data_IF_545271174857
#
_entry.id   IF_545271174857
#
_cell.length_a   1.000
_cell.length_b   1.000
_cell.length_c   1.000
_cell.angle_alpha   90.00
_cell.angle_beta   90.00
_cell.angle_gamma   90.00
#
_symmetry.space_group_name_H-M   'P 1'
#
loop_
_entity.id
_entity.type
_entity.pdbx_description
1 polymer ?
#
# COMPACT_ATOMS: atom_id res chain seq x y z
N UNK A 1 -3.53 24.57 19.54
CA UNK A 1 -1.68 23.60 19.34
C UNK A 1 -1.36 23.74 21.18
N UNK A 2 -1.34 22.34 21.34
CA UNK A 2 -0.50 22.54 22.60
C UNK A 2 1.04 21.67 22.32
N UNK A 3 1.73 22.33 22.15
CA UNK A 3 3.13 22.35 22.44
C UNK A 3 3.67 21.87 23.12
N UNK A 4 4.08 20.33 23.73
CA UNK A 4 5.01 19.89 24.82
C UNK A 4 5.98 19.89 24.37
N UNK A 5 7.24 20.56 25.07
CA UNK A 5 8.23 20.12 24.96
C UNK A 5 9.35 19.49 25.66
N UNK A 6 8.89 18.46 25.31
CA UNK A 6 9.48 16.78 25.85
C UNK A 6 10.81 16.79 25.60
N UNK A 7 12.41 16.92 26.53
CA UNK A 7 13.11 17.01 25.91
C UNK A 7 13.83 15.16 25.91
N UNK A 8 13.45 14.81 24.97
CA UNK A 8 13.53 13.50 24.35
C UNK A 8 14.84 12.97 25.09
N UNK A 9 16.10 13.48 24.64
CA UNK A 9 17.99 13.27 24.68
C UNK A 9 18.59 14.30 24.28
N UNK A 10 19.08 14.60 24.89
CA UNK A 10 20.68 15.44 24.33
C UNK A 10 21.42 14.10 23.62
N UNK A 11 21.98 14.82 22.47
CA UNK A 11 22.85 13.55 21.42
C UNK A 11 24.05 13.66 21.52
N UNK A 12 24.56 13.64 23.06
CA UNK A 12 26.16 13.97 23.32
C UNK A 12 27.21 12.64 22.95
N UNK A 13 26.39 11.50 22.94
CA UNK A 13 27.21 10.08 22.80
C UNK A 13 26.59 9.27 21.73
N UNK A 14 27.90 8.70 20.30
CA UNK A 14 27.85 7.96 20.10
C UNK A 14 27.70 6.51 20.83
N UNK A 15 26.20 6.03 20.80
CA UNK A 15 26.36 4.99 21.38
C UNK A 15 27.32 3.98 20.98
N UNK A 16 28.08 2.92 21.31
CA UNK A 16 28.72 2.04 21.01
C UNK A 16 28.08 0.76 21.04
N UNK A 17 28.42 -0.06 20.27
CA UNK A 17 28.13 -1.53 20.39
C UNK A 17 28.00 -2.25 21.58
N UNK A 18 27.37 -3.58 21.93
CA UNK A 18 28.07 -4.68 22.89
C UNK A 18 29.49 -4.63 23.36
N UNK A 19 30.43 -4.42 22.30
CA UNK A 19 31.99 -4.55 22.63
C UNK A 19 32.27 -3.53 22.83
N UNK A 20 31.73 -1.92 23.26
CA UNK A 20 32.02 -1.12 23.48
C UNK A 20 32.93 -0.16 23.27
N UNK A 21 33.30 -0.99 21.43
CA UNK A 21 34.20 -0.15 20.59
C UNK A 21 33.83 0.16 19.27
N UNK A 22 32.96 -0.55 18.89
CA UNK A 22 31.77 -0.23 17.42
C UNK A 22 30.96 1.05 17.75
N UNK A 23 31.26 2.46 16.87
CA UNK A 23 30.03 2.99 16.84
C UNK A 23 29.04 2.26 16.05
N UNK A 24 27.71 1.74 16.66
CA UNK A 24 26.13 1.61 16.05
C UNK A 24 26.16 2.42 15.27
N UNK A 25 25.66 1.60 14.14
CA UNK A 25 25.57 1.98 12.70
C UNK A 25 24.50 3.06 13.05
N UNK A 26 24.32 4.25 13.29
CA UNK A 26 23.18 5.42 13.09
C UNK A 26 23.05 5.53 11.10
N UNK A 27 21.15 5.82 10.71
CA UNK A 27 20.86 6.07 9.81
C UNK A 27 21.82 7.75 9.45
N UNK A 28 22.12 7.90 8.17
CA UNK A 28 23.12 9.10 7.59
C UNK A 28 22.34 10.38 8.19
N UNK A 29 20.62 10.12 8.80
CA UNK A 29 20.51 11.70 8.95
C UNK A 29 20.34 11.74 10.83
N UNK A 30 21.32 10.80 10.93
CA UNK A 30 21.60 11.65 12.61
C UNK A 30 23.13 11.50 12.81
N UNK A 31 23.77 11.32 11.45
CA UNK A 31 25.37 11.62 11.56
C UNK A 31 25.58 13.43 11.96
N UNK A 32 24.49 13.96 12.05
CA UNK A 32 25.05 15.88 11.64
C UNK A 32 23.78 16.43 12.88
N UNK A 33 24.00 16.15 14.27
CA UNK A 33 23.49 16.15 15.38
C UNK A 33 24.32 17.35 16.22
N UNK A 34 24.48 18.71 15.95
CA UNK A 34 25.25 19.25 17.25
C UNK A 34 24.93 19.11 18.30
N UNK A 35 25.72 19.03 19.67
CA UNK A 35 25.36 18.59 20.86
C UNK A 35 23.98 19.81 21.69
N UNK A 36 23.76 21.13 21.00
CA UNK A 36 22.65 22.16 20.89
C UNK A 36 21.50 21.63 20.10
N UNK A 37 21.56 20.47 19.67
CA UNK A 37 19.99 20.51 19.08
C UNK A 37 19.22 19.66 20.08
N UNK A 38 18.05 20.06 20.37
CA UNK A 38 17.21 18.97 21.26
C UNK A 38 15.81 18.64 20.23
N UNK A 39 15.23 17.57 20.79
CA UNK A 39 14.11 16.79 19.70
C UNK A 39 12.94 17.25 20.98
N UNK A 40 11.96 18.32 19.56
CA UNK A 40 10.92 18.69 20.42
C UNK A 40 9.41 17.88 19.45
N UNK A 41 8.67 17.11 20.49
CA UNK A 41 7.78 16.65 19.92
C UNK A 41 6.68 17.49 20.00
N UNK A 42 5.82 17.57 18.73
CA UNK A 42 4.13 18.57 18.65
C UNK A 42 3.39 17.31 17.34
N UNK A 43 1.92 17.87 18.16
CA UNK A 43 0.90 16.84 17.64
C UNK A 43 0.34 18.50 16.27
N UNK A 44 0.17 17.54 15.18
CA UNK A 44 -0.56 18.32 13.96
C UNK A 44 -1.54 17.53 13.10
N UNK A 45 -2.56 18.00 13.00
CA UNK A 45 -3.24 17.37 11.77
C UNK A 45 -3.01 18.14 10.72
N UNK A 46 -2.18 17.37 9.38
CA UNK A 46 -2.67 17.60 8.24
C UNK A 46 -3.50 16.85 7.12
N UNK A 47 -3.79 17.52 6.35
CA UNK A 47 -5.01 16.78 5.47
C UNK A 47 -5.61 15.70 5.99
N UNK A 48 -6.44 15.90 7.59
CA UNK A 48 -7.24 14.58 8.18
C UNK A 48 -6.49 13.83 9.05
N UNK A 49 -5.15 14.20 8.88
CA UNK A 49 -4.17 12.90 9.37
C UNK A 49 -3.67 13.52 10.68
N UNK A 50 -3.77 13.11 11.93
CA UNK A 50 -2.90 13.46 12.71
C UNK A 50 -2.16 12.82 12.92
N UNK A 51 -1.13 13.74 13.50
CA UNK A 51 0.48 13.40 13.14
C UNK A 51 0.80 13.53 14.53
N UNK A 52 1.66 12.85 15.63
CA UNK A 52 3.04 13.03 16.23
C UNK A 52 4.53 12.92 15.44
N UNK A 53 4.89 14.11 15.49
CA UNK A 53 5.62 15.30 14.50
C UNK A 53 7.00 15.20 15.60
N UNK A 54 8.06 14.71 15.45
CA UNK A 54 9.46 14.85 16.33
C UNK A 54 10.51 15.62 14.93
N UNK A 55 10.46 16.71 15.97
CA UNK A 55 11.21 18.01 15.29
C UNK A 55 12.51 18.28 15.76
N UNK A 56 13.81 18.34 15.10
CA UNK A 56 15.16 18.86 15.36
C UNK A 56 14.63 20.26 15.43
N UNK A 57 15.15 20.78 17.17
CA UNK A 57 15.02 21.98 17.35
C UNK A 57 16.84 22.32 18.06
N UNK A 58 16.95 23.67 17.48
CA UNK A 58 18.11 23.98 17.85
C UNK A 58 18.14 25.33 18.78
N UNK A 59 18.57 25.02 20.33
CA UNK A 59 17.61 25.99 21.06
C UNK A 59 18.70 27.21 21.18
N UNK A 60 19.80 27.45 20.45
CA UNK A 60 20.44 28.57 20.62
C UNK A 60 20.00 29.42 19.38
N UNK A 61 19.64 29.12 18.51
CA UNK A 61 19.14 30.33 17.17
C UNK A 61 17.46 29.70 17.12
N UNK A 62 16.74 29.31 18.72
CA UNK A 62 15.64 29.11 18.54
C UNK A 62 14.47 28.63 17.66
N UNK A 63 15.11 27.75 16.37
CA UNK A 63 14.61 27.32 15.04
C UNK A 63 14.15 25.99 14.90
N UNK A 64 13.31 25.44 14.36
CA UNK A 64 13.23 24.56 13.92
C UNK A 64 14.24 23.64 13.03
N UNK A 65 15.23 23.26 13.12
CA UNK A 65 16.18 22.57 11.92
C UNK A 65 15.71 22.10 10.85
N UNK A 66 14.99 20.86 11.16
CA UNK A 66 14.59 19.51 10.60
C UNK A 66 13.26 18.88 11.01
N UNK A 67 12.63 18.01 10.35
CA UNK A 67 11.48 17.07 10.45
C UNK A 67 12.76 15.60 10.63
N UNK A 68 12.31 14.79 11.83
CA UNK A 68 13.12 14.14 12.19
C UNK A 68 12.71 12.45 12.56
N UNK A 69 11.45 12.63 12.88
CA UNK A 69 10.28 11.59 12.78
C UNK A 69 9.21 12.52 12.74
N UNK A 70 7.94 11.59 12.35
CA UNK A 70 6.68 11.26 11.82
C UNK A 70 5.80 9.85 12.53
N UNK A 71 5.06 9.76 13.13
CA UNK A 71 4.16 9.25 13.72
C UNK A 71 2.54 9.07 13.02
N UNK A 72 1.53 9.08 12.51
CA UNK A 72 0.40 8.74 12.47
C UNK A 72 -0.07 8.57 14.03
N UNK A 73 -1.29 9.00 14.66
CA UNK A 73 -1.71 9.02 15.74
C UNK A 73 -3.29 7.73 15.69
N UNK A 74 -3.96 8.20 14.86
CA UNK A 74 -5.26 7.74 14.55
C UNK A 74 -5.03 6.78 13.23
N UNK A 75 -4.75 5.82 13.80
CA UNK A 75 -5.21 4.84 12.57
C UNK A 75 -5.57 3.47 13.12
N UNK A 76 -6.89 3.67 12.93
CA UNK A 76 -7.82 2.84 13.64
C UNK A 76 -8.10 1.61 12.77
N UNK A 77 -8.20 0.77 12.85
CA UNK A 77 -7.84 -0.94 11.98
C UNK A 77 -9.50 -1.09 11.31
N UNK A 78 -9.84 -0.76 12.65
CA UNK A 78 -11.49 -1.09 12.56
C UNK A 78 -12.31 0.23 11.98
N UNK A 79 -11.53 1.30 11.27
CA UNK A 79 -12.38 2.52 10.54
C UNK A 79 -11.94 1.77 8.61
N UNK A 80 -10.76 0.60 8.43
CA UNK A 80 -10.28 0.56 7.38
C UNK A 80 -11.56 -0.77 6.65
N UNK A 81 -12.93 -0.54 6.57
CA UNK A 81 -13.21 -2.00 6.41
C UNK A 81 -13.89 -2.06 4.37
N UNK A 82 -13.73 -3.42 3.72
CA UNK A 82 -13.99 -3.36 2.68
C UNK A 82 -14.84 -2.64 2.10
N UNK A 83 -14.51 -1.75 0.57
CA UNK A 83 -15.28 -0.79 0.18
C UNK A 83 -15.07 0.59 0.59
N UNK A 84 -14.18 0.86 1.89
CA UNK A 84 -14.04 1.97 2.29
C UNK A 84 -12.94 2.62 1.26
N UNK A 85 -12.80 4.05 1.16
CA UNK A 85 -11.44 4.46 0.20
C UNK A 85 -10.88 5.39 1.13
N UNK A 86 -10.01 5.43 0.99
CA UNK A 86 -8.35 5.81 2.04
C UNK A 86 -7.81 6.23 1.38
N UNK A 87 -6.88 7.22 1.95
CA UNK A 87 -5.62 7.84 1.75
C UNK A 87 -3.88 7.46 2.08
N UNK A 88 -3.34 6.37 1.68
CA UNK A 88 -2.40 6.07 2.30
C UNK A 88 -0.66 6.48 1.22
N UNK A 89 -0.05 6.40 1.48
CA UNK A 89 1.35 6.17 0.54
C UNK A 89 1.33 4.96 -0.01
N UNK A 90 1.72 5.08 -1.53
CA UNK A 90 2.29 4.54 -2.63
C UNK A 90 3.51 4.91 -3.17
N UNK A 91 4.66 3.35 -3.14
CA UNK A 91 5.69 3.48 -3.76
C UNK A 91 5.35 3.29 -5.29
N UNK A 92 6.25 3.83 -5.92
CA UNK A 92 6.22 3.39 -7.47
C UNK A 92 8.15 3.62 -8.35
N UNK A 93 8.20 2.47 -8.41
CA UNK A 93 9.34 3.18 -9.24
C UNK A 93 10.00 3.98 -10.10
N UNK A 94 11.14 4.86 -10.61
CA UNK A 94 11.36 5.66 -11.50
C UNK A 94 12.33 4.53 -12.24
N UNK A 95 11.80 4.27 -13.47
CA UNK A 95 12.97 3.90 -14.38
C UNK A 95 13.62 5.21 -15.14
N UNK A 96 14.57 5.30 -14.69
CA UNK A 96 15.61 6.53 -16.08
C UNK A 96 15.35 6.16 -17.38
N UNK A 97 14.40 6.53 -18.07
CA UNK A 97 14.50 6.04 -19.79
C UNK A 97 15.62 7.09 -20.78
N UNK A 98 16.73 8.04 -19.90
CA UNK A 98 17.37 8.33 -20.13
C UNK A 98 18.59 8.01 -20.81
N UNK A 99 18.25 6.57 -21.31
CA UNK A 99 19.56 5.72 -22.80
C UNK A 99 19.08 6.25 -24.20
N UNK A 100 20.12 6.82 -24.60
CA UNK A 100 19.79 7.24 -26.07
C UNK A 100 19.74 5.86 -27.08
N UNK A 101 18.59 6.14 -28.17
CA UNK A 101 18.18 5.33 -28.88
C UNK A 101 19.11 4.18 -29.87
N UNK A 102 20.36 4.29 -29.35
CA UNK A 102 21.37 3.68 -30.65
C UNK A 102 21.76 2.29 -29.77
N UNK A 103 20.88 1.72 -28.72
CA UNK A 103 21.53 0.47 -28.47
C UNK A 103 20.66 -0.74 -28.42
N UNK A 104 20.48 -0.82 -29.61
CA UNK A 104 19.21 -1.41 -30.66
C UNK A 104 19.31 -3.24 -29.90
N UNK A 105 19.52 -3.80 -28.88
CA UNK A 105 19.56 -4.95 -28.49
C UNK A 105 19.55 -4.99 -27.29
N UNK A 106 18.87 -4.14 -26.52
CA UNK A 106 18.40 -4.66 -24.76
C UNK A 106 17.99 -3.42 -24.32
N UNK A 107 16.32 -3.35 -24.19
CA UNK A 107 15.61 -2.90 -22.83
C UNK A 107 15.94 -3.40 -21.59
N UNK A 108 17.55 -2.64 -21.05
CA UNK A 108 18.42 -3.17 -19.89
C UNK A 108 18.13 -1.99 -19.04
N UNK A 109 17.20 -2.05 -17.87
CA UNK A 109 16.96 -1.34 -16.69
C UNK A 109 18.18 -0.94 -16.08
N UNK A 110 19.27 -0.70 -16.72
CA UNK A 110 20.52 -0.97 -16.42
C UNK A 110 20.40 0.08 -14.60
N UNK A 111 19.76 1.34 -14.15
CA UNK A 111 19.60 1.62 -13.34
C UNK A 111 18.17 2.38 -12.75
N UNK A 112 17.90 1.57 -11.73
CA UNK A 112 16.98 1.76 -10.97
C UNK A 112 17.10 2.90 -10.48
N UNK A 113 16.23 4.10 -10.61
CA UNK A 113 16.12 4.75 -9.81
C UNK A 113 16.23 5.41 -8.47
N UNK A 114 15.59 6.24 -7.23
CA UNK A 114 15.35 6.22 -6.31
C UNK A 114 13.84 5.72 -6.20
N UNK A 115 13.33 4.88 -5.27
CA UNK A 115 11.74 4.89 -5.21
C UNK A 115 11.25 6.05 -4.75
N UNK A 116 10.08 6.33 -5.28
CA UNK A 116 9.35 7.67 -5.15
C UNK A 116 8.02 6.86 -4.59
N UNK A 117 7.59 7.93 -3.22
CA UNK A 117 6.29 7.61 -2.55
C UNK A 117 5.58 8.74 -2.45
N UNK A 118 4.12 8.06 -3.08
CA UNK A 118 3.22 9.46 -2.26
C UNK A 118 2.48 9.19 -2.18
N UNK A 119 1.40 9.77 -1.53
CA UNK A 119 -0.49 9.72 -1.05
C UNK A 119 -0.98 9.03 -2.23
N UNK A 120 -1.70 8.27 -2.21
CA UNK A 120 -2.97 7.51 -3.10
C UNK A 120 -4.44 7.63 -2.35
N UNK A 121 -5.23 7.98 -3.46
CA UNK A 121 -6.45 7.18 -3.22
C UNK A 121 -6.50 5.60 -3.18
N UNK A 122 -7.21 4.68 -2.26
CA UNK A 122 -7.21 3.14 -2.27
C UNK A 122 -8.92 3.00 -2.30
N UNK A 123 -9.30 1.74 -2.58
CA UNK A 123 -10.91 1.49 -1.97
C UNK A 123 -10.03 0.10 -1.46
N UNK A 124 -10.31 -0.09 -0.26
CA UNK A 124 -10.15 -1.34 0.70
C UNK A 124 -10.51 -2.43 0.15
N UNK A 125 -10.31 -3.57 0.07
CA UNK A 125 -11.00 -4.81 -0.50
C UNK A 125 -10.83 -6.05 0.36
N UNK A 126 -9.67 -6.03 0.96
CA UNK A 126 -9.52 -6.92 2.32
C UNK A 126 -9.10 -6.73 3.61
N UNK A 127 -9.14 -6.94 4.66
CA UNK A 127 -8.20 -6.60 6.02
C UNK A 127 -7.87 -8.05 6.91
N UNK A 128 -6.96 -7.82 7.10
CA UNK A 128 -6.12 -8.73 7.83
C UNK A 128 -5.70 -7.97 9.27
N UNK A 129 -5.23 -8.76 10.06
CA UNK A 129 -4.85 -8.07 11.73
C UNK A 129 -3.28 -7.16 11.47
N UNK A 130 -2.83 -7.30 10.26
CA UNK A 130 -1.85 -6.95 9.70
C UNK A 130 -1.96 -5.36 8.96
N UNK A 131 -3.14 -4.80 8.66
CA UNK A 131 -2.89 -4.07 7.73
C UNK A 131 -4.16 -4.71 6.39
N UNK A 132 -4.58 -3.77 5.59
CA UNK A 132 -5.39 -3.72 4.41
C UNK A 132 -4.90 -4.07 3.28
N UNK A 133 -5.31 -4.78 2.27
CA UNK A 133 -5.18 -4.36 0.92
C UNK A 133 -6.16 -3.95 0.12
N UNK A 134 -5.55 -2.60 -0.62
CA UNK A 134 -6.24 -1.66 -1.65
C UNK A 134 -6.06 -1.52 -2.87
N UNK A 135 -7.26 -1.22 -3.32
CA UNK A 135 -7.04 -0.86 -5.19
C UNK A 135 -6.75 0.46 -5.20
N UNK A 136 -5.75 0.86 -5.83
CA UNK A 136 -5.05 1.85 -6.00
C UNK A 136 -6.23 2.88 -7.25
N UNK A 137 -6.72 4.27 -6.79
CA UNK A 137 -6.87 5.22 -7.87
C UNK A 137 -6.00 6.33 -8.40
N UNK A 138 -6.53 6.18 -9.88
CA UNK A 138 -5.39 7.48 -10.93
C UNK A 138 -6.63 7.90 -11.41
N UNK A 139 -6.41 9.26 -11.94
CA UNK A 139 -7.07 10.36 -13.09
C UNK A 139 -6.57 9.97 -14.13
N UNK A 140 -5.67 9.17 -14.86
CA UNK A 140 -4.95 8.54 -16.09
C UNK A 140 -5.22 10.29 -16.94
N UNK A 141 -5.27 11.36 -16.72
CA UNK A 141 -5.34 12.18 -17.61
C UNK A 141 -4.15 12.65 -18.69
N UNK A 142 -3.00 12.16 -18.32
CA UNK A 142 -1.70 12.70 -18.90
C UNK A 142 -0.86 11.41 -19.45
N UNK A 143 -2.16 9.73 -18.78
CA UNK A 143 -1.55 8.62 -19.62
C UNK A 143 -1.33 8.45 -20.48
N UNK A 144 -0.10 8.00 -21.60
CA UNK A 144 -0.10 7.31 -22.44
C UNK A 144 -0.30 5.47 -22.20
N UNK A 145 -1.00 5.11 -22.23
CA UNK A 145 -1.11 3.96 -22.21
C UNK A 145 -1.32 3.09 -23.37
N UNK A 146 -1.07 1.42 -23.33
CA UNK A 146 -1.13 0.45 -24.73
C UNK A 146 -2.87 0.12 -24.13
N UNK A 147 -3.31 -0.15 -25.53
CA UNK A 147 -4.91 -0.90 -24.89
C UNK A 147 -4.89 -2.13 -23.83
N UNK A 148 -3.67 -2.68 -23.62
CA UNK A 148 -3.94 -3.94 -22.98
C UNK A 148 -3.99 -3.28 -21.76
N UNK A 149 -3.44 -2.43 -21.24
CA UNK A 149 -2.83 -1.63 -19.90
C UNK A 149 -4.22 -0.87 -19.51
N UNK A 150 -4.93 -0.40 -20.47
CA UNK A 150 -6.07 -0.08 -20.30
C UNK A 150 -7.27 -1.13 -19.70
N UNK A 151 -7.25 -2.17 -20.44
CA UNK A 151 -8.17 -3.08 -19.89
C UNK A 151 -7.64 -3.62 -18.53
N UNK A 152 -6.66 -3.26 -17.64
CA UNK A 152 -6.43 -3.43 -16.27
C UNK A 152 -7.11 -2.24 -15.48
N UNK A 153 -7.45 -1.38 -16.13
CA UNK A 153 -8.31 -0.59 -15.31
C UNK A 153 -10.17 -0.57 -15.16
N UNK A 154 -10.27 -0.46 -14.20
CA UNK A 154 -12.15 -0.02 -14.33
C UNK A 154 -12.12 1.33 -13.90
N UNK A 155 -13.26 2.01 -14.66
CA UNK A 155 -13.53 3.22 -14.67
C UNK A 155 -14.34 3.20 -13.29
N UNK A 156 -14.15 4.67 -12.24
CA UNK A 156 -14.65 4.97 -10.56
C UNK A 156 -15.61 6.45 -11.10
N UNK A 157 -16.94 6.37 -10.53
CA UNK A 157 -17.05 8.05 -10.54
C UNK A 157 -17.55 8.46 -9.20
N UNK A 158 -18.88 9.26 -9.32
CA UNK A 158 -19.29 9.95 -8.57
C UNK A 158 -20.72 10.40 -9.49
N UNK A 159 -20.49 10.55 -10.91
CA UNK A 159 -21.88 10.95 -11.73
C UNK A 159 -22.38 9.26 -11.90
N UNK A 160 -23.91 9.14 -11.46
CA UNK A 160 -24.48 8.51 -12.29
C UNK A 160 -24.88 8.23 -13.74
N UNK A 161 -24.50 9.03 -14.05
CA UNK A 161 -24.90 8.98 -15.77
C UNK A 161 -23.44 8.96 -16.97
N UNK A 162 -22.35 8.74 -16.05
CA UNK A 162 -21.01 8.57 -16.84
C UNK A 162 -20.80 7.29 -17.04
N UNK A 163 -20.40 7.13 -18.30
CA UNK A 163 -20.68 5.61 -18.67
C UNK A 163 -19.27 4.87 -18.82
N UNK A 164 -17.73 5.73 -18.50
CA UNK A 164 -16.35 5.50 -18.27
C UNK A 164 -16.26 4.87 -19.45
N UNK A 165 -14.75 5.25 -19.22
CA UNK A 165 -13.72 5.05 -20.66
C UNK A 165 -13.17 3.46 -20.22
N UNK A 166 -13.76 2.41 -19.56
CA UNK A 166 -13.83 0.68 -19.06
C UNK A 166 -14.71 0.26 -19.77
N UNK A 167 -15.33 0.54 -20.90
CA UNK A 167 -16.74 -0.43 -21.57
C UNK A 167 -16.43 -1.80 -21.18
N UNK A 168 -15.11 -2.67 -21.66
CA UNK A 168 -14.87 -4.11 -21.15
C UNK A 168 -15.54 -4.37 -19.59
N UNK A 169 -15.64 -3.40 -18.67
CA UNK A 169 -16.06 -3.36 -17.03
C UNK A 169 -17.56 -3.50 -16.81
N UNK A 170 -18.44 -3.25 -17.99
CA UNK A 170 -19.59 -2.50 -18.04
C UNK A 170 -19.46 -1.32 -17.73
N UNK A 171 -20.55 -0.76 -16.64
CA UNK A 171 -20.49 0.31 -16.11
C UNK A 171 -19.85 1.04 -15.10
N UNK A 172 -19.70 2.09 -14.78
CA UNK A 172 -18.62 2.32 -13.72
C UNK A 172 -18.80 2.20 -12.24
N UNK A 173 -17.91 1.88 -11.44
CA UNK A 173 -18.33 2.25 -9.80
C UNK A 173 -18.13 3.04 -9.54
N UNK A 174 -19.77 3.05 -8.84
CA UNK A 174 -20.05 4.45 -8.31
C UNK A 174 -19.31 4.21 -6.66
N UNK A 175 -18.86 5.59 -6.57
CA UNK A 175 -17.94 6.01 -5.25
C UNK A 175 -18.57 7.41 -4.78
N UNK A 176 -18.87 7.52 -3.55
CA UNK A 176 -18.85 9.14 -3.33
C UNK A 176 -17.40 9.18 -1.71
N UNK A 177 -17.30 10.23 -2.60
CA UNK A 177 -16.11 11.17 -1.96
C UNK A 177 -16.53 12.24 -0.87
N UNK A 178 -15.59 12.70 0.24
CA UNK A 178 -16.09 13.22 1.63
C UNK A 178 -15.20 14.80 1.01
N UNK A 179 -15.95 16.10 0.49
CA UNK A 179 -15.81 17.33 0.12
C UNK A 179 -14.61 17.77 0.63
N UNK A 180 -14.13 17.47 1.64
CA UNK A 180 -12.89 17.72 2.53
C UNK A 180 -11.88 17.41 1.42
N UNK A 181 -11.63 16.38 1.00
CA UNK A 181 -10.65 15.56 -0.06
C UNK A 181 -10.23 16.06 -1.39
N UNK A 182 -11.63 17.32 -1.65
CA UNK A 182 -11.24 17.83 -3.16
C UNK A 182 -10.57 16.57 -4.27
N UNK A 183 -11.70 15.38 -4.18
CA UNK A 183 -11.38 14.38 -5.51
C UNK A 183 -12.13 14.29 -6.54
N UNK A 184 -11.44 14.79 -7.32
CA UNK A 184 -12.07 14.15 -8.97
C UNK A 184 -13.50 13.33 -8.95
N UNK A 185 -13.86 13.68 -9.69
CA UNK A 185 -15.36 13.08 -10.25
C UNK A 185 -15.54 11.77 -10.79
N UNK A 186 -14.16 11.98 -11.78
CA UNK A 186 -13.95 10.79 -12.66
C UNK A 186 -12.47 10.39 -12.28
N UNK A 187 -12.17 9.18 -11.80
CA UNK A 187 -11.05 7.98 -12.10
C UNK A 187 -10.96 6.92 -12.30
N UNK A 188 -10.23 6.03 -11.99
CA UNK A 188 -9.79 4.94 -12.63
C UNK A 188 -9.03 3.99 -11.70
N UNK A 189 -9.69 2.79 -10.93
CA UNK A 189 -9.39 1.99 -10.26
C UNK A 189 -8.33 0.85 -10.64
N UNK A 190 -6.66 0.42 -10.69
CA UNK A 190 -6.02 -0.52 -11.23
C UNK A 190 -6.11 -1.85 -10.63
N UNK A 191 -6.59 -2.88 -10.94
CA UNK A 191 -7.22 -4.13 -10.74
C UNK A 191 -5.76 -4.80 -11.01
N UNK A 192 -4.69 -4.59 -11.24
CA UNK A 192 -3.43 -5.54 -11.72
C UNK A 192 -2.47 -5.12 -10.75
N UNK A 193 -2.92 -3.80 -9.37
CA UNK A 193 -1.57 -3.97 -9.00
C UNK A 193 -2.24 -3.40 -7.79
N UNK A 194 -3.31 -4.26 -6.58
CA UNK A 194 -3.46 -4.54 -5.44
C UNK A 194 -2.21 -3.95 -4.42
N UNK A 195 -2.46 -2.91 -3.21
CA UNK A 195 -1.48 -2.58 -2.76
C UNK A 195 -1.79 -3.07 -1.14
N UNK A 196 -0.92 -3.55 -0.27
CA UNK A 196 -1.25 -3.72 0.86
C UNK A 196 -0.41 -2.52 1.98
N UNK A 197 -1.34 -2.11 2.44
CA UNK A 197 -1.14 -1.19 3.68
C UNK A 197 -1.27 -1.37 4.91
N UNK A 198 0.13 -1.29 5.40
CA UNK A 198 0.59 -2.26 6.51
C UNK A 198 0.07 -1.43 8.15
N UNK A 199 -0.58 -2.07 8.86
CA UNK A 199 -0.93 -1.47 10.18
C UNK A 199 -0.55 0.13 10.42
N UNK A 200 1.02 -0.05 10.36
CA UNK A 200 2.14 1.40 11.01
C UNK A 200 2.10 2.35 9.92
N UNK A 201 1.57 1.95 8.88
CA UNK A 201 1.31 3.12 7.57
C UNK A 201 1.00 4.15 8.18
N UNK A 202 0.94 5.38 7.68
CA UNK A 202 0.44 6.66 7.57
C UNK A 202 -1.12 6.38 6.39
N UNK A 203 -2.05 6.38 7.17
CA UNK A 203 -3.60 6.39 6.47
C UNK A 203 -4.53 7.76 6.74
N UNK A 204 -5.59 8.05 5.81
CA UNK A 204 -6.37 9.03 6.00
C UNK A 204 -7.89 8.27 5.79
N UNK A 205 -8.20 7.65 6.91
CA UNK A 205 -9.25 6.80 6.41
C UNK A 205 -10.86 7.19 6.33
N UNK A 206 -11.08 8.36 6.09
CA UNK A 206 -11.97 9.41 6.00
C UNK A 206 -12.29 9.69 4.42
N UNK A 207 -11.83 9.07 3.40
CA UNK A 207 -11.95 9.75 2.21
C UNK A 207 -13.49 9.62 1.68
N UNK A 208 -14.16 8.84 1.69
CA UNK A 208 -14.94 8.03 0.70
C UNK A 208 -15.63 6.64 1.09
N UNK A 209 -16.44 6.29 0.13
CA UNK A 209 -16.84 5.32 0.53
C UNK A 209 -17.44 4.36 -1.12
N UNK A 210 -17.32 3.74 -1.48
CA UNK A 210 -18.05 2.74 -2.34
C UNK A 210 -19.49 1.80 -1.46
N UNK A 211 -20.78 1.69 -2.19
CA UNK A 211 -21.74 0.64 -1.83
C UNK A 211 -21.47 -0.92 -1.63
N UNK A 212 -22.18 -1.16 -1.10
CA UNK A 212 -22.01 -2.90 -1.15
C UNK A 212 -22.33 -3.42 -1.85
N UNK A 213 -23.39 -2.76 -3.06
CA UNK A 213 -23.21 -3.46 -4.35
C UNK A 213 -22.21 -3.33 -5.51
N UNK A 214 -21.68 -2.27 -5.55
CA UNK A 214 -20.43 -1.97 -6.32
C UNK A 214 -19.26 -2.40 -5.43
N UNK A 215 -19.23 -2.72 -4.02
CA UNK A 215 -18.12 -3.48 -4.14
C UNK A 215 -18.16 -4.99 -4.29
N UNK A 216 -19.38 -5.34 -4.36
CA UNK A 216 -19.33 -6.56 -4.60
C UNK A 216 -18.76 -7.01 -6.45
N UNK A 217 -19.05 -5.83 -7.27
CA UNK A 217 -19.06 -5.95 -8.10
C UNK A 217 -17.55 -5.49 -8.74
N UNK A 218 -17.03 -4.81 -7.71
CA UNK A 218 -15.47 -4.84 -8.08
C UNK A 218 -14.44 -6.37 -7.39
N UNK A 219 -15.14 -6.41 -6.34
CA UNK A 219 -14.77 -8.02 -6.30
C UNK A 219 -14.85 -9.09 -7.33
N UNK A 220 -15.65 -9.04 -8.09
CA UNK A 220 -15.99 -9.79 -8.94
C UNK A 220 -15.15 -9.55 -10.40
N UNK A 221 -15.12 -8.42 -10.39
CA UNK A 221 -13.71 -7.44 -11.64
C UNK A 221 -12.09 -7.89 -11.00
N UNK A 222 -12.53 -8.06 -10.22
CA UNK A 222 -10.56 -8.05 -9.21
C UNK A 222 -10.72 -10.08 -9.95
N UNK A 223 -11.18 -10.56 -9.30
CA UNK A 223 -11.67 -12.12 -9.55
C UNK A 223 -11.42 -12.63 -10.84
N UNK A 224 -12.35 -12.49 -11.65
CA UNK A 224 -11.84 -12.26 -13.19
C UNK A 224 -10.53 -11.80 -13.67
N UNK A 225 -10.07 -10.92 -13.53
CA UNK A 225 -8.57 -9.90 -13.61
C UNK A 225 -7.22 -11.00 -13.07
N UNK A 226 -7.84 -11.06 -12.02
CA UNK A 226 -6.75 -12.07 -11.64
C UNK A 226 -6.38 -13.76 -12.23
N UNK A 227 -8.05 -14.34 -12.56
CA UNK A 227 -7.89 -15.55 -13.19
C UNK A 227 -7.10 -15.20 -14.70
N UNK A 228 -7.42 -14.05 -15.47
CA UNK A 228 -7.19 -14.07 -16.45
C UNK A 228 -5.37 -13.70 -16.97
N UNK A 229 -4.70 -13.31 -15.93
CA UNK A 229 -3.66 -12.89 -15.39
C UNK A 229 -2.96 -14.61 -14.70
N UNK A 230 -3.71 -15.17 -14.23
CA UNK A 230 -3.39 -16.96 -14.09
C UNK A 230 -2.96 -17.19 -14.58
N UNK A 231 -4.17 -17.03 -15.59
CA UNK A 231 -4.40 -18.29 -17.04
C UNK A 231 -3.07 -17.94 -17.86
N UNK A 232 -2.99 -16.88 -18.33
CA UNK A 232 -1.66 -16.45 -19.00
C UNK A 232 -0.41 -16.23 -18.56
N UNK A 233 -0.24 -16.63 -17.27
CA UNK A 233 0.98 -16.73 -16.40
C UNK A 233 1.10 -18.13 -16.82
N UNK A 234 0.26 -19.30 -16.45
CA UNK A 234 0.06 -21.04 -16.77
C UNK A 234 0.55 -21.45 -17.78
N UNK A 235 0.22 -20.64 -19.16
CA UNK A 235 0.35 -20.99 -20.13
C UNK A 235 1.72 -20.94 -20.55
N UNK A 236 2.77 -20.19 -19.98
CA UNK A 236 3.70 -19.79 -20.25
C UNK A 236 4.91 -21.07 -20.34
N UNK A 237 4.40 -21.94 -18.51
CA UNK A 237 4.86 -23.25 -18.23
C UNK A 237 4.91 -24.37 -19.41
N UNK A 238 5.52 -24.77 -19.17
CA UNK A 238 5.63 -26.16 -20.28
C UNK A 238 4.79 -27.41 -20.37
N UNK A 239 3.76 -26.82 -21.15
CA UNK A 239 2.52 -27.92 -21.21
C UNK A 239 2.76 -28.87 -22.37
N UNK A 240 2.80 -30.25 -21.79
CA UNK A 240 2.77 -31.19 -22.79
C UNK A 240 1.64 -31.44 -23.97
N UNK A 241 1.96 -31.14 -25.30
CA UNK A 241 1.45 -31.00 -26.52
C UNK A 241 0.95 -29.71 -26.96
N UNK A 242 1.44 -28.45 -26.51
CA UNK A 242 1.17 -26.98 -27.39
C UNK A 242 0.10 -26.70 -27.09
N UNK A 243 -1.23 -27.45 -26.35
CA UNK A 243 -1.89 -27.05 -25.87
C UNK A 243 -2.50 -26.04 -24.89
N UNK A 244 -2.44 -24.89 -24.54
CA UNK A 244 -2.05 -24.16 -23.64
C UNK A 244 -3.47 -24.58 -21.95
N UNK A 245 -2.63 -25.00 -21.00
CA UNK A 245 -3.17 -25.55 -19.77
C UNK A 245 -4.31 -24.37 -19.18
N UNK A 246 -5.33 -24.19 -19.27
CA UNK A 246 -6.81 -23.39 -18.81
C UNK A 246 -6.01 -23.75 -16.96
N UNK A 247 -6.13 -23.11 -16.34
CA UNK A 247 -6.02 -22.08 -15.23
C UNK A 247 -6.83 -22.97 -14.43
N UNK A 248 -6.74 -24.05 -13.93
CA UNK A 248 -7.99 -24.37 -12.80
C UNK A 248 -7.57 -24.53 -11.90
N UNK A 249 -8.59 -23.93 -10.78
CA UNK A 249 -8.51 -23.71 -9.38
C UNK A 249 -7.59 -25.26 -8.62
N UNK A 250 -6.61 -25.57 -8.00
CA UNK A 250 -6.26 -26.48 -7.09
C UNK A 250 -7.05 -26.43 -6.36
N UNK A 251 -7.55 -27.58 -6.20
CA UNK A 251 -9.12 -28.24 -5.37
C UNK A 251 -8.21 -29.53 -4.48
N UNK A 252 -8.23 -29.54 -3.52
CA UNK A 252 -7.42 -30.32 -2.22
C UNK A 252 -8.60 -31.35 -2.44
N UNK A 253 -7.77 -32.27 -2.70
CA UNK A 253 -7.89 -33.74 -3.07
C UNK A 253 -7.87 -34.69 -1.62
N UNK A 254 -6.77 -34.22 -0.94
CA UNK A 254 -6.17 -35.26 0.00
C UNK A 254 -6.39 -34.47 1.44
N UNK A 255 -6.61 -35.44 2.44
CA UNK A 255 -7.04 -35.03 3.33
C UNK A 255 -5.84 -33.52 4.58
N UNK A 256 -4.79 -33.72 3.98
CA UNK A 256 -3.35 -32.81 4.34
C UNK A 256 -3.38 -31.42 3.69
N UNK A 257 -4.10 -31.53 2.35
CA UNK A 257 -3.89 -30.00 1.54
C UNK A 257 -5.13 -29.30 2.20
N UNK A 258 -4.32 -28.22 2.29
CA UNK A 258 -5.32 -26.78 3.19
C UNK A 258 -6.34 -26.63 2.58
N UNK A 259 -7.83 -26.67 3.29
CA UNK A 259 -8.91 -26.28 2.88
C UNK A 259 -9.60 -24.94 3.61
N UNK A 260 -10.30 -24.18 3.40
CA UNK A 260 -10.62 -23.37 3.75
C UNK A 260 -11.76 -23.38 5.05
N UNK A 261 -11.32 -22.47 6.36
CA UNK A 261 -11.69 -22.51 7.37
C UNK A 261 -11.67 -24.43 8.34
N UNK A 262 -10.83 -25.16 7.32
CA UNK A 262 -10.85 -26.57 8.19
C UNK A 262 -9.28 -26.43 7.93
N UNK A 263 -8.53 -26.26 9.31
CA UNK A 263 -7.05 -27.09 10.42
C UNK A 263 -7.25 -28.20 9.71
N UNK A 264 -5.69 -28.71 9.31
CA UNK A 264 -5.59 -30.10 9.08
C UNK A 264 -5.78 -30.88 10.99
N UNK A 265 -6.09 -32.02 10.59
CA UNK A 265 -6.08 -32.45 12.01
C UNK A 265 -6.24 -33.90 11.78
N UNK A 266 -4.54 -34.70 12.26
CA UNK A 266 -3.81 -35.87 12.50
C UNK A 266 -4.44 -36.14 13.68
N UNK A 267 -3.66 -37.79 13.92
CA UNK A 267 -4.03 -38.02 15.21
C UNK A 267 -3.31 -37.17 16.31
N UNK A 268 -2.13 -37.09 15.75
CA UNK A 268 -1.25 -36.34 16.83
C UNK A 268 -1.75 -34.72 17.27
N UNK A 269 -2.41 -34.00 16.72
CA UNK A 269 -3.02 -32.40 16.74
C UNK A 269 -4.05 -32.85 17.64
N UNK A 270 -5.05 -34.11 17.02
CA UNK A 270 -6.24 -34.25 17.80
C UNK A 270 -6.03 -34.58 19.32
N UNK A 271 -4.79 -35.10 19.51
CA UNK A 271 -4.35 -35.62 21.12
C UNK A 271 -3.76 -34.35 21.59
N UNK A 272 -2.89 -33.36 20.64
CA UNK A 272 -2.74 -32.06 21.39
C UNK A 272 -3.91 -30.94 21.86
N UNK A 273 -5.32 -30.97 20.99
CA UNK A 273 -6.56 -30.14 21.06
C UNK A 273 -7.00 -31.20 22.09
N UNK A 274 -7.09 -32.00 22.71
CA UNK A 274 -7.65 -33.23 23.69
C UNK A 274 -7.19 -32.67 25.01
N UNK A 275 -5.85 -32.15 24.75
CA UNK A 275 -4.91 -31.74 25.98
C UNK A 275 -5.22 -30.16 26.25
N UNK A 276 -6.42 -29.98 26.75
CA UNK A 276 -6.65 -28.61 27.12
C UNK A 276 -5.61 -28.17 27.99
N UNK A 277 -4.33 -27.25 27.66
CA UNK A 277 -3.50 -26.79 28.80
C UNK A 277 -4.60 -26.35 30.10
N UNK A 278 -4.19 -27.20 31.01
CA UNK A 278 -4.97 -26.76 32.04
C UNK A 278 -4.20 -25.98 32.76
#
# INVERSE_FOLDING_TARGET
MSTSVTHVFTVDDIPLGPDGKTPLRRSKRIRKVKGDHVLIEEEQTIKGIDYKRRLLYDENIKKTVKLYANRALNVNLDNLWPGRIVKAIACYPQTNLKIEPYDGKTAATRLAGPVEAKFRYMIVVCRTDQGVTAVPLYTLSEAKMRASRWEEYVSVCTEPLWRGETPWAGMPILAKFNKEYDCEDKCFADLSRLHFIGQNEAIAHDVGRVTGGEYKRLMDLINMKERQFRTAAFANFDTNNNAPEIYSPWTPTKPHQPLPGRRYADDRTRRMDAKKFA
#
